data_IF_074771061546
#
_entry.id   IF_074771061546
#
_cell.length_a   1.000
_cell.length_b   1.000
_cell.length_c   1.000
_cell.angle_alpha   90.00
_cell.angle_beta   90.00
_cell.angle_gamma   90.00
#
_symmetry.space_group_name_H-M   'P 1'
#
loop_
_entity.id
_entity.type
_entity.pdbx_description
1 polymer ?
#
# COMPACT_ATOMS: atom_id res chain seq x y z
N UNK A 1 -27.77 32.83 26.12
CA UNK A 1 -26.32 32.48 25.58
C UNK A 1 -26.39 31.74 23.90
N UNK A 2 -26.56 31.76 22.74
CA UNK A 2 -26.56 31.26 21.59
C UNK A 2 -25.31 30.21 21.57
N UNK A 3 -25.69 29.05 20.85
CA UNK A 3 -24.65 27.84 20.34
C UNK A 3 -24.11 28.03 19.47
N UNK A 4 -22.96 28.81 19.10
CA UNK A 4 -22.86 28.72 17.82
C UNK A 4 -22.97 28.01 17.16
N UNK A 5 -23.04 27.48 16.03
CA UNK A 5 -22.54 26.51 14.57
C UNK A 5 -21.09 25.79 14.59
N UNK A 6 -21.14 24.47 15.19
CA UNK A 6 -19.27 24.84 14.92
C UNK A 6 -19.25 23.87 13.79
N UNK A 7 -19.02 25.03 12.60
CA UNK A 7 -18.32 24.01 11.84
C UNK A 7 -17.32 22.99 11.15
N UNK A 8 -18.14 21.79 11.46
CA UNK A 8 -17.30 20.66 11.32
C UNK A 8 -16.27 20.93 9.87
N UNK A 9 -15.21 21.84 9.80
CA UNK A 9 -14.38 21.48 8.66
C UNK A 9 -13.26 20.71 8.55
N UNK A 10 -13.23 19.63 9.26
CA UNK A 10 -11.96 18.26 9.42
C UNK A 10 -12.60 17.02 9.03
N UNK A 11 -13.67 17.12 9.44
CA UNK A 11 -14.63 15.36 9.43
C UNK A 11 -14.26 15.41 8.17
N UNK A 12 -14.82 15.62 6.81
CA UNK A 12 -14.46 15.24 5.32
C UNK A 12 -13.45 15.02 4.67
N UNK A 13 -12.58 15.49 5.01
CA UNK A 13 -10.53 15.20 4.56
C UNK A 13 -10.53 14.58 5.58
N UNK A 14 -10.30 13.70 6.96
CA UNK A 14 -9.96 12.78 7.64
C UNK A 14 -10.96 11.37 7.01
N UNK A 15 -12.00 11.08 6.71
CA UNK A 15 -13.03 10.03 5.91
C UNK A 15 -12.49 10.10 4.49
N UNK A 16 -12.01 11.02 3.64
CA UNK A 16 -11.82 10.34 2.68
C UNK A 16 -10.30 9.69 2.80
N UNK A 17 -9.68 10.17 3.84
CA UNK A 17 -8.21 9.19 3.71
C UNK A 17 -8.25 8.08 4.38
N UNK A 18 -9.19 7.55 5.44
CA UNK A 18 -9.24 6.54 5.48
C UNK A 18 -10.63 5.43 4.49
N UNK A 19 -10.99 6.01 3.74
CA UNK A 19 -11.44 5.55 2.62
C UNK A 19 -10.46 4.79 1.47
N UNK A 20 -9.70 5.33 1.46
CA UNK A 20 -8.57 5.63 0.60
C UNK A 20 -7.42 4.24 1.15
N UNK A 21 -7.49 4.53 2.29
CA UNK A 21 -6.28 3.64 3.03
C UNK A 21 -6.98 2.29 3.47
N UNK A 22 -8.00 1.53 3.30
CA UNK A 22 -8.92 0.50 3.39
C UNK A 22 -9.01 0.25 2.15
N UNK A 23 -9.21 0.87 0.91
CA UNK A 23 -9.35 0.50 -0.64
C UNK A 23 -7.91 0.16 -0.88
N UNK A 24 -6.64 0.56 -0.31
CA UNK A 24 -5.36 -0.22 -0.87
C UNK A 24 -5.46 -1.29 -0.45
N UNK A 25 -5.50 -0.88 0.73
CA UNK A 25 -5.51 -2.44 1.79
C UNK A 25 -5.99 -3.88 1.52
N UNK A 26 -7.24 -3.06 0.88
CA UNK A 26 -8.08 -4.08 0.14
C UNK A 26 -7.26 -4.85 -1.21
N UNK A 27 -6.97 -3.56 -2.01
CA UNK A 27 -6.06 -3.99 -2.87
C UNK A 27 -4.66 -5.02 -2.70
N UNK A 28 -3.94 -4.54 -1.77
CA UNK A 28 -2.82 -5.71 -1.08
C UNK A 28 -3.29 -6.83 -0.81
N UNK A 29 -4.36 -7.51 -0.28
CA UNK A 29 -4.64 -8.28 0.33
C UNK A 29 -5.22 -9.18 -0.97
N UNK A 30 -5.61 -8.82 -1.78
CA UNK A 30 -6.02 -9.15 -3.20
C UNK A 30 -4.83 -10.09 -3.70
N UNK A 31 -3.85 -9.32 -3.43
CA UNK A 31 -2.37 -9.92 -4.23
C UNK A 31 -1.94 -11.13 -4.12
N UNK A 32 -0.94 -11.66 -4.55
CA UNK A 32 -0.32 -13.31 -4.50
C UNK A 32 0.64 -12.35 -3.29
N UNK A 33 0.43 -13.11 -2.03
CA UNK A 33 1.26 -13.38 -0.95
C UNK A 33 2.71 -12.40 -1.52
N UNK A 34 3.21 -13.19 -2.21
CA UNK A 34 4.94 -13.38 -2.43
C UNK A 34 5.14 -11.94 -3.09
N UNK A 35 4.02 -11.37 -3.73
CA UNK A 35 4.20 -9.77 -4.39
C UNK A 35 3.98 -8.37 -3.23
N UNK A 36 2.48 -9.13 -2.52
CA UNK A 36 2.83 -7.85 -1.29
C UNK A 36 3.19 -7.76 -0.50
N UNK A 37 4.01 -9.02 0.04
CA UNK A 37 5.55 -9.25 0.70
C UNK A 37 6.63 -7.86 0.53
N UNK A 38 6.67 -8.13 -1.03
CA UNK A 38 7.70 -7.27 -1.34
C UNK A 38 7.82 -5.90 -1.41
N UNK A 39 6.49 -5.84 -1.98
CA UNK A 39 5.58 -4.19 -1.67
C UNK A 39 5.90 -3.82 -0.65
N UNK A 40 5.32 -4.57 0.75
CA UNK A 40 5.71 -3.93 2.19
C UNK A 40 6.68 -3.89 2.46
N UNK A 41 7.72 -4.49 2.61
CA UNK A 41 8.72 -4.01 2.44
C UNK A 41 9.71 -2.72 2.10
N UNK A 42 8.93 -3.02 0.44
CA UNK A 42 10.07 -2.01 0.00
C UNK A 42 9.49 -0.52 0.07
N UNK A 43 8.30 -0.71 0.29
CA UNK A 43 7.41 0.92 0.21
C UNK A 43 7.02 1.50 1.06
N UNK A 44 6.80 0.43 2.45
CA UNK A 44 6.73 0.80 3.58
C UNK A 44 7.35 0.69 4.44
N UNK A 45 8.33 -0.42 4.92
CA UNK A 45 9.63 -0.60 5.45
C UNK A 45 11.39 0.13 4.70
N UNK A 46 10.92 0.49 3.18
CA UNK A 46 12.10 0.94 2.81
C UNK A 46 13.37 0.23 2.79
N UNK A 47 13.08 -1.22 2.48
CA UNK A 47 14.39 -1.79 2.46
C UNK A 47 15.08 -1.68 0.89
N UNK A 48 15.73 -2.06 0.64
CA UNK A 48 16.33 -2.44 -0.66
C UNK A 48 16.29 -4.24 -1.26
N UNK A 49 16.01 -3.85 -2.85
CA UNK A 49 16.04 -5.34 -2.92
C UNK A 49 17.06 -6.39 -2.49
N UNK A 50 18.48 -5.93 -1.91
CA UNK A 50 19.36 -6.51 -1.78
C UNK A 50 18.95 -7.10 0.01
N UNK A 51 18.83 -6.27 0.89
CA UNK A 51 18.34 -6.53 2.10
C UNK A 51 17.07 -7.54 1.41
N UNK A 52 16.09 -7.32 1.10
CA UNK A 52 14.93 -8.01 0.70
C UNK A 52 15.15 -9.48 -0.11
N UNK A 53 15.75 -9.79 -1.14
CA UNK A 53 16.33 -10.61 -1.60
C UNK A 53 17.32 -11.89 -0.42
N UNK A 54 17.51 -10.84 0.60
CA UNK A 54 18.24 -11.79 1.68
C UNK A 54 17.45 -12.53 2.80
N UNK A 55 16.25 -11.71 3.09
CA UNK A 55 15.58 -11.92 3.92
C UNK A 55 14.63 -13.08 3.37
N UNK A 56 14.30 -12.96 1.92
CA UNK A 56 13.51 -13.83 1.37
C UNK A 56 14.52 -15.01 0.75
N UNK A 57 15.32 -15.35 0.78
CA UNK A 57 16.24 -15.96 0.52
C UNK A 57 16.40 -16.57 -1.17
N UNK A 58 16.08 -15.43 -1.81
CA UNK A 58 15.90 -15.97 -3.17
C UNK A 58 16.65 -14.55 -3.62
N UNK A 59 17.23 -15.13 -5.59
CA UNK A 59 17.86 -14.15 -6.66
C UNK A 59 17.02 -12.79 -6.14
N UNK A 60 18.13 -11.36 -6.25
CA UNK A 60 17.40 -9.99 -6.38
C UNK A 60 16.83 -9.86 -7.73
N UNK A 61 17.32 -10.45 -8.89
CA UNK A 61 16.66 -10.22 -10.24
C UNK A 61 14.92 -11.08 -9.93
N UNK A 62 14.80 -11.87 -8.93
CA UNK A 62 13.71 -12.48 -8.35
C UNK A 62 12.82 -11.33 -7.62
N UNK A 63 13.22 -10.86 -6.62
CA UNK A 63 12.80 -9.77 -6.24
C UNK A 63 12.35 -7.96 -6.51
N UNK A 64 13.31 -8.06 -8.15
CA UNK A 64 13.05 -7.13 -8.83
C UNK A 64 11.63 -7.38 -9.27
N UNK A 65 11.60 -8.71 -10.49
CA UNK A 65 10.68 -8.71 -10.92
C UNK A 65 8.99 -9.21 -10.18
N UNK A 66 9.43 -9.62 -9.08
CA UNK A 66 8.06 -9.76 -8.14
C UNK A 66 7.46 -8.68 -8.02
N UNK A 67 8.18 -7.34 -7.45
CA UNK A 67 7.89 -5.89 -6.96
C UNK A 67 7.34 -5.31 -8.03
N UNK A 68 7.88 -5.71 -9.63
CA UNK A 68 7.27 -4.92 -10.68
C UNK A 68 6.09 -6.08 -10.82
N UNK A 69 5.67 -6.93 -11.13
CA UNK A 69 4.88 -7.46 -11.01
C UNK A 69 4.05 -7.38 -10.47
N UNK A 70 3.80 -7.18 -9.12
CA UNK A 70 3.21 -7.17 -7.58
C UNK A 70 2.84 -5.46 -8.30
N UNK A 71 3.55 -4.41 -8.47
CA UNK A 71 3.15 -2.75 -8.55
C UNK A 71 1.93 -3.04 -10.09
N UNK A 72 2.57 -3.47 -10.89
CA UNK A 72 1.73 -3.49 -11.82
C UNK A 72 -0.19 -4.34 -12.17
N UNK A 73 0.15 -5.54 -10.99
CA UNK A 73 -1.12 -5.62 -10.38
C UNK A 73 -2.25 -4.61 -9.43
N UNK A 74 -1.22 -4.04 -8.64
CA UNK A 74 -1.76 -2.87 -7.83
C UNK A 74 -2.67 -2.13 -8.45
N UNK A 75 -2.03 -1.16 -9.12
CA UNK A 75 -2.26 -0.37 -10.07
C UNK A 75 -3.45 -0.97 -10.94
N UNK A 76 -3.79 -1.92 -11.68
CA UNK A 76 -4.80 -2.30 -12.17
C UNK A 76 -5.76 -2.94 -11.20
N UNK A 77 -5.99 -2.94 -10.30
CA UNK A 77 -6.93 -3.49 -8.95
C UNK A 77 -7.43 -1.72 -8.71
N UNK A 78 -6.69 -0.86 -8.21
CA UNK A 78 -6.74 0.74 -8.23
C UNK A 78 -7.48 1.64 -8.84
N UNK A 79 -7.37 1.42 -10.14
CA UNK A 79 -7.76 1.88 -11.34
C UNK A 79 -9.40 1.36 -11.52
N UNK A 80 -9.76 0.16 -10.87
CA UNK A 80 -10.79 -0.42 -11.43
C UNK A 80 -12.06 0.06 -10.44
#
# INVERSE_FOLDING_TARGET
MPIEDYDVEGADDEVLDLEDADRINACLDSLPSREADIIRMNVIDGLSFVEISGILSIPQSTAKSRYKSGMEKLRKLFIK
#
